data_IF_118543884964
#
_entry.id   IF_118543884964
#
_cell.length_a   1.000
_cell.length_b   1.000
_cell.length_c   1.000
_cell.angle_alpha   90.00
_cell.angle_beta   90.00
_cell.angle_gamma   90.00
#
_symmetry.space_group_name_H-M   'P 1'
#
loop_
_entity.id
_entity.type
_entity.pdbx_description
1 polymer ?
#
# COMPACT_ATOMS: atom_id res chain seq x y z
N UNK A 1 -8.35 -13.05 -0.55
CA UNK A 1 -8.49 -11.37 -0.13
C UNK A 1 -9.16 -11.03 1.30
N UNK A 2 -10.39 -12.41 1.88
CA UNK A 2 -10.82 -11.90 3.41
C UNK A 2 -9.99 -12.24 4.34
N UNK A 3 -9.29 -13.49 4.01
CA UNK A 3 -8.71 -13.97 5.57
C UNK A 3 -7.09 -13.07 6.05
N UNK A 4 -6.46 -12.80 5.31
CA UNK A 4 -5.22 -12.67 5.70
C UNK A 4 -4.79 -11.31 4.94
N UNK A 5 -5.19 -10.60 3.26
CA UNK A 5 -4.96 -9.59 2.95
C UNK A 5 -5.45 -8.64 3.53
N UNK A 6 -7.29 -8.54 3.72
CA UNK A 6 -7.84 -7.43 4.09
C UNK A 6 -7.49 -7.20 5.63
N UNK A 7 -7.59 -8.09 6.73
CA UNK A 7 -7.37 -8.13 8.06
C UNK A 7 -6.05 -7.13 7.96
N UNK A 8 -5.18 -7.96 7.20
CA UNK A 8 -3.82 -7.36 7.52
C UNK A 8 -3.64 -5.39 7.46
N UNK A 9 -5.04 -5.19 6.58
CA UNK A 9 -4.48 -4.12 5.74
C UNK A 9 -5.42 -2.93 6.78
N UNK A 10 -6.05 -3.93 7.63
CA UNK A 10 -7.12 -2.84 8.46
C UNK A 10 -6.20 -2.84 9.44
N UNK A 11 -5.44 -3.67 9.75
CA UNK A 11 -4.09 -3.37 11.39
C UNK A 11 -3.41 -2.52 10.69
N UNK A 12 -2.91 -2.72 9.82
CA UNK A 12 -2.06 -1.46 9.35
C UNK A 12 -2.11 -0.52 9.20
N UNK A 13 -3.77 0.00 8.93
CA UNK A 13 -4.32 1.36 8.97
C UNK A 13 -4.87 1.62 10.35
N UNK A 14 -5.39 1.03 10.97
CA UNK A 14 -5.30 1.20 12.70
C UNK A 14 -4.38 1.63 13.15
N UNK A 15 -3.24 0.65 13.46
CA UNK A 15 -1.54 1.29 13.84
C UNK A 15 -1.31 2.52 12.93
N UNK A 16 -1.31 3.01 11.79
CA UNK A 16 -0.69 4.00 11.02
C UNK A 16 -1.80 5.31 11.63
N UNK A 17 -2.88 5.14 11.51
CA UNK A 17 -3.57 6.15 12.43
C UNK A 17 -3.53 6.78 14.06
N UNK A 18 -3.36 5.44 14.09
CA UNK A 18 -2.80 5.63 16.04
C UNK A 18 -1.65 6.29 16.22
N UNK A 19 -0.48 6.22 15.46
CA UNK A 19 0.57 6.77 15.26
C UNK A 19 0.98 8.41 14.82
N UNK A 20 -0.31 8.48 14.07
CA UNK A 20 -0.57 9.72 13.34
C UNK A 20 -1.43 11.10 14.25
N UNK A 21 -2.22 9.82 15.29
CA UNK A 21 -2.87 10.80 16.46
C UNK A 21 -2.55 10.84 17.63
N UNK A 22 -0.83 10.20 17.98
CA UNK A 22 -0.06 10.28 18.97
C UNK A 22 0.80 11.54 18.89
N UNK A 23 0.20 12.17 20.35
CA UNK A 23 1.34 13.68 19.71
C UNK A 23 2.67 13.66 20.47
N UNK A 24 3.27 14.33 19.76
CA UNK A 24 4.75 14.12 19.24
C UNK A 24 5.98 12.99 18.49
N UNK A 25 4.92 12.55 17.81
CA UNK A 25 5.26 11.08 16.85
C UNK A 25 5.93 11.59 15.56
N UNK A 26 4.74 12.33 14.93
CA UNK A 26 4.99 12.72 13.75
C UNK A 26 4.90 14.47 13.63
N UNK A 27 5.89 14.72 13.15
CA UNK A 27 6.14 16.34 12.38
C UNK A 27 5.77 15.93 11.44
N UNK A 28 4.90 16.94 10.95
CA UNK A 28 4.07 17.43 9.85
C UNK A 28 5.43 18.88 9.46
N UNK A 29 6.50 19.02 9.66
CA UNK A 29 7.02 19.70 9.10
C UNK A 29 8.06 18.60 8.26
N UNK A 30 8.41 17.59 8.38
CA UNK A 30 9.01 16.87 8.03
C UNK A 30 9.00 15.94 6.89
N UNK A 31 9.12 15.52 5.27
CA UNK A 31 9.04 15.18 4.55
C UNK A 31 8.56 13.59 4.83
N UNK A 32 9.47 12.86 5.68
CA UNK A 32 8.98 11.63 5.88
C UNK A 32 7.52 11.05 5.84
N UNK A 33 6.74 11.31 6.80
CA UNK A 33 5.00 11.24 7.41
C UNK A 33 4.44 11.45 5.73
N UNK A 34 4.51 12.35 4.56
CA UNK A 34 3.38 12.12 3.81
C UNK A 34 3.88 11.75 2.51
N UNK A 35 5.41 11.34 2.57
CA UNK A 35 5.87 10.34 1.77
C UNK A 35 5.19 8.70 2.15
N UNK A 36 5.45 8.61 3.05
CA UNK A 36 4.92 7.19 3.89
C UNK A 36 3.34 7.45 3.51
N UNK A 37 2.49 8.34 4.01
CA UNK A 37 1.43 8.19 3.97
C UNK A 37 0.63 8.48 2.48
N UNK A 38 1.39 9.08 1.39
CA UNK A 38 1.51 8.70 -0.02
C UNK A 38 1.09 7.29 -0.43
N UNK A 39 2.55 6.50 -0.23
CA UNK A 39 2.83 5.76 -0.36
C UNK A 39 1.84 4.09 0.30
N UNK A 40 1.17 4.74 1.13
CA UNK A 40 0.25 3.52 1.99
C UNK A 40 -1.50 3.57 1.05
N UNK A 41 -1.42 5.10 0.71
CA UNK A 41 -2.42 5.10 -0.30
C UNK A 41 -2.64 4.41 -1.56
N UNK A 42 -1.26 4.70 -2.10
CA UNK A 42 -1.17 4.07 -3.44
C UNK A 42 -1.09 2.37 -3.34
N UNK A 43 -0.62 1.64 -2.46
CA UNK A 43 -0.52 0.06 -1.72
C UNK A 43 -2.05 0.08 -1.41
N UNK A 44 -3.03 0.82 -0.69
CA UNK A 44 -4.49 0.38 -0.89
C UNK A 44 -5.52 0.67 -2.09
N UNK A 45 -4.89 1.36 -2.84
CA UNK A 45 -5.56 1.46 -3.98
C UNK A 45 -4.84 0.09 -4.86
N UNK A 46 -3.84 -0.17 -5.27
CA UNK A 46 -3.44 -1.01 -5.61
C UNK A 46 -3.70 -3.13 -5.18
N UNK A 47 -4.13 -2.85 -3.86
CA UNK A 47 -4.95 -4.02 -2.94
C UNK A 47 -6.29 -4.20 -3.76
N UNK A 48 -7.19 -2.80 -4.08
CA UNK A 48 -8.31 -2.59 -4.53
C UNK A 48 -8.57 -3.08 -5.71
N UNK A 49 -7.11 -2.71 -6.90
CA UNK A 49 -7.40 -3.07 -8.45
C UNK A 49 -7.11 -4.54 -8.51
N UNK A 50 -6.22 -5.13 -7.44
CA UNK A 50 -6.13 -6.63 -7.67
C UNK A 50 -7.28 -7.33 -7.43
N UNK A 51 -8.20 -7.05 -6.44
CA UNK A 51 -9.12 -7.18 -6.53
C UNK A 51 -10.25 -6.83 -7.27
N UNK A 52 -10.20 -6.24 -8.67
CA UNK A 52 -11.38 -5.76 -9.49
C UNK A 52 -10.38 -6.90 -10.52
N UNK A 53 -9.23 -7.35 -11.28
CA UNK A 53 -8.62 -8.03 -11.59
C UNK A 53 -9.04 -9.49 -11.38
N UNK A 54 -9.06 -9.87 -9.72
CA UNK A 54 -9.42 -11.57 -9.44
C UNK A 54 -10.86 -11.76 -10.41
N UNK A 55 -11.78 -10.59 -10.30
CA UNK A 55 -13.09 -10.64 -11.01
C UNK A 55 -12.78 -10.71 -11.84
N UNK A 56 -12.11 -9.99 -12.83
CA UNK A 56 -12.22 -10.38 -14.49
C UNK A 56 -11.45 -11.59 -14.46
N UNK A 57 -10.22 -12.27 -13.62
CA UNK A 57 -10.27 -13.36 -13.87
C UNK A 57 -11.17 -14.84 -13.90
N UNK A 58 -12.06 -14.22 -12.29
CA UNK A 58 -13.01 -15.08 -12.51
C UNK A 58 -13.92 -15.21 -13.76
N UNK A 59 -14.52 -14.27 -14.56
CA UNK A 59 -15.01 -13.95 -15.33
C UNK A 59 -14.97 -14.09 -17.20
N UNK A 60 -13.49 -14.43 -17.22
CA UNK A 60 -12.59 -14.54 -18.48
C UNK A 60 -12.61 -13.42 -19.24
N UNK A 61 -13.01 -12.02 -18.61
CA UNK A 61 -12.68 -10.80 -19.31
C UNK A 61 -10.98 -10.25 -19.43
N UNK A 62 -10.06 -11.24 -19.21
CA UNK A 62 -9.32 -10.46 -18.72
C UNK A 62 -8.18 -10.11 -20.54
N UNK A 63 -7.95 -8.86 -19.94
CA UNK A 63 -7.47 -7.87 -21.06
C UNK A 63 -6.17 -7.95 -20.88
N UNK A 64 -5.48 -7.81 -20.07
CA UNK A 64 -3.94 -8.24 -19.65
C UNK A 64 -3.21 -8.96 -19.53
N UNK A 65 -2.29 -8.83 -20.26
CA UNK A 65 -1.15 -10.13 -20.09
C UNK A 65 -0.11 -10.35 -19.23
N UNK A 66 0.46 -11.32 -19.27
CA UNK A 66 0.95 -12.03 -18.07
C UNK A 66 2.11 -11.41 -17.69
N UNK A 67 2.75 -10.73 -18.70
CA UNK A 67 4.27 -10.14 -18.27
C UNK A 67 3.36 -8.37 -17.47
N UNK A 68 2.22 -8.08 -18.14
CA UNK A 68 2.18 -6.98 -17.10
C UNK A 68 1.75 -7.25 -15.56
N UNK A 69 1.13 -8.34 -15.06
CA UNK A 69 0.60 -9.01 -13.98
C UNK A 69 2.01 -9.14 -12.99
N UNK A 70 3.20 -9.50 -13.81
CA UNK A 70 4.56 -9.60 -13.28
C UNK A 70 5.37 -8.41 -12.67
N UNK A 71 5.05 -7.27 -13.92
CA UNK A 71 5.59 -6.07 -13.43
C UNK A 71 4.49 -5.62 -12.10
N UNK A 72 3.42 -6.11 -12.08
CA UNK A 72 2.39 -5.42 -11.21
C UNK A 72 3.29 -5.59 -9.74
N UNK A 73 3.55 -6.90 -9.82
CA UNK A 73 3.99 -6.94 -8.63
C UNK A 73 5.62 -6.33 -7.96
N UNK A 74 5.63 -5.60 -8.77
CA UNK A 74 6.96 -4.97 -8.15
C UNK A 74 6.59 -3.82 -7.57
N UNK A 75 5.41 -3.18 -8.02
CA UNK A 75 4.77 -2.14 -7.26
C UNK A 75 4.57 -2.27 -5.99
N UNK A 76 4.55 -3.32 -4.79
CA UNK A 76 4.37 -3.42 -3.83
C UNK A 76 5.75 -2.97 -3.27
N UNK A 77 6.55 -3.87 -4.00
CA UNK A 77 7.98 -3.49 -3.37
C UNK A 77 8.71 -2.63 -3.72
N UNK A 78 8.28 -1.93 -4.60
CA UNK A 78 9.10 -0.58 -4.96
C UNK A 78 8.30 0.53 -3.85
N UNK A 79 6.67 0.25 -3.36
CA UNK A 79 6.31 1.34 -2.43
C UNK A 79 7.09 0.81 -0.92
N UNK A 80 7.02 -0.19 -0.97
CA UNK A 80 7.70 -0.48 0.07
C UNK A 80 9.05 -0.10 0.54
N UNK A 81 9.96 -0.32 -0.35
CA UNK A 81 10.79 0.21 -0.15
C UNK A 81 11.28 2.03 0.19
N UNK A 82 9.71 2.64 -0.76
CA UNK A 82 10.11 4.15 -0.34
C UNK A 82 9.39 4.01 0.72
N UNK A 83 8.67 3.32 1.64
CA UNK A 83 8.14 3.41 2.97
C UNK A 83 9.03 3.37 3.98
N UNK A 84 9.96 2.48 3.56
CA UNK A 84 10.81 2.17 4.85
C UNK A 84 12.51 2.64 5.02
N UNK A 85 12.97 3.87 3.68
CA UNK A 85 13.67 4.49 3.32
C UNK A 85 13.61 6.00 4.42
N UNK A 86 12.07 6.46 3.63
CA UNK A 86 11.42 7.65 4.06
C UNK A 86 11.49 7.33 5.88
N UNK A 87 10.95 6.62 6.75
CA UNK A 87 10.76 6.60 8.22
C UNK A 87 11.91 6.13 8.81
N UNK A 88 13.07 5.45 7.80
CA UNK A 88 14.40 5.86 8.88
C UNK A 88 15.17 7.00 8.46
N UNK A 89 15.55 6.85 6.89
CA UNK A 89 16.34 8.34 6.92
C UNK A 89 15.88 9.53 7.22
N UNK A 90 14.25 9.32 7.11
CA UNK A 90 13.44 10.57 7.77
C UNK A 90 13.87 12.04 7.09
N UNK A 91 14.18 11.87 5.69
CA UNK A 91 13.96 12.69 4.93
C UNK A 91 12.72 13.49 4.88
#
# INVERSE_FOLDING_TARGET
LRAIMNPAMVVAWICGLMMVFTPGIVDWHDIWPWTKGISILLMTWFHHWLGLRRKDFEKSTNTLTGRNYRMMNEVPTLLMVVIVLSVIVKF
#
